data_IF_166969091683
#
_entry.id   IF_166969091683
#
_cell.length_a   1.000
_cell.length_b   1.000
_cell.length_c   1.000
_cell.angle_alpha   90.00
_cell.angle_beta   90.00
_cell.angle_gamma   90.00
#
_symmetry.space_group_name_H-M   'P 1'
#
loop_
_entity.id
_entity.type
_entity.pdbx_description
1 polymer ?
#
# COMPACT_ATOMS: atom_id res chain seq x y z
N UNK A 1 8.79 -15.54 -12.75
CA UNK A 1 9.84 -14.49 -12.93
C UNK A 1 11.34 -15.14 -13.20
N UNK A 2 11.91 -14.62 -13.73
CA UNK A 2 13.22 -14.49 -13.71
C UNK A 2 13.81 -13.68 -12.57
N UNK A 3 15.05 -14.17 -12.39
CA UNK A 3 16.07 -13.29 -10.75
C UNK A 3 15.96 -11.95 -11.17
N UNK A 4 16.84 -11.47 -12.49
CA UNK A 4 16.44 -10.08 -13.07
C UNK A 4 15.19 -10.02 -13.14
N UNK A 5 14.46 -10.29 -13.47
CA UNK A 5 13.02 -9.27 -13.51
C UNK A 5 12.10 -9.11 -11.52
N UNK A 6 12.92 -10.03 -11.12
CA UNK A 6 12.35 -9.91 -9.64
C UNK A 6 12.98 -8.68 -8.76
N UNK A 7 14.58 -8.74 -9.11
CA UNK A 7 15.50 -7.82 -8.63
C UNK A 7 14.82 -6.07 -9.22
N UNK A 8 14.39 -6.15 -10.25
CA UNK A 8 14.52 -5.38 -10.92
C UNK A 8 13.23 -4.57 -10.51
N UNK A 9 12.31 -5.17 -9.82
CA UNK A 9 10.99 -4.95 -9.35
C UNK A 9 10.66 -4.43 -8.36
N UNK A 10 11.52 -5.39 -7.08
CA UNK A 10 11.62 -5.11 -5.83
C UNK A 10 12.57 -3.58 -5.52
N UNK A 11 13.80 -3.75 -6.50
CA UNK A 11 14.45 -2.70 -6.05
C UNK A 11 14.05 -1.20 -6.57
N UNK A 12 13.12 -1.12 -7.88
CA UNK A 12 11.85 -0.35 -8.20
C UNK A 12 10.94 -0.18 -7.08
N UNK A 13 10.21 -1.04 -6.21
CA UNK A 13 9.47 -0.71 -5.43
C UNK A 13 9.98 0.22 -3.87
N UNK A 14 11.09 -0.29 -4.02
CA UNK A 14 12.26 0.11 -2.90
C UNK A 14 12.00 2.19 -3.60
N UNK A 15 12.58 2.16 -4.43
CA UNK A 15 13.21 3.57 -4.96
C UNK A 15 11.50 4.15 -4.83
N UNK A 16 10.88 3.79 -5.69
CA UNK A 16 9.34 4.86 -5.81
C UNK A 16 7.85 5.00 -4.97
N UNK A 17 8.32 3.74 -3.61
CA UNK A 17 8.17 3.99 -2.73
C UNK A 17 8.23 4.96 -1.78
N UNK A 18 9.65 4.42 -1.49
CA UNK A 18 10.92 5.20 -0.67
C UNK A 18 10.17 5.61 1.00
N UNK A 19 9.78 6.20 1.40
CA UNK A 19 9.47 7.15 2.32
C UNK A 19 8.31 6.18 3.31
N UNK A 20 8.02 5.36 1.65
CA UNK A 20 6.18 4.75 2.59
C UNK A 20 6.41 3.28 2.13
N UNK A 21 7.69 2.84 1.85
CA UNK A 21 7.84 1.42 1.43
C UNK A 21 7.44 0.35 2.32
N UNK A 22 6.39 -0.63 1.52
CA UNK A 22 5.96 -1.57 2.49
C UNK A 22 6.84 -3.06 1.94
N UNK A 23 6.82 -3.76 3.34
CA UNK A 23 7.49 -5.44 2.96
C UNK A 23 6.79 -5.77 1.40
N UNK A 24 7.37 -6.09 0.78
CA UNK A 24 7.01 -7.00 -0.04
C UNK A 24 5.76 -7.62 0.06
N UNK A 25 6.59 -8.86 1.21
CA UNK A 25 5.98 -10.43 1.46
C UNK A 25 4.99 -9.69 2.50
N UNK A 26 5.00 -9.20 3.75
CA UNK A 26 4.36 -8.86 4.80
C UNK A 26 3.19 -8.07 4.08
N UNK A 27 2.79 -7.24 3.03
CA UNK A 27 2.00 -6.80 1.95
C UNK A 27 1.38 -7.81 1.51
N UNK A 28 2.17 -8.77 0.67
CA UNK A 28 1.42 -10.05 0.21
C UNK A 28 0.43 -10.23 1.10
N UNK A 29 0.98 -11.05 2.22
CA UNK A 29 0.17 -11.89 3.10
C UNK A 29 -1.03 -10.77 3.78
N UNK A 30 -1.06 -9.82 3.93
CA UNK A 30 -2.39 -8.26 3.82
C UNK A 30 -3.02 -8.85 2.91
N UNK A 31 -2.86 -8.80 1.77
CA UNK A 31 -3.21 -8.50 0.30
C UNK A 31 -4.32 -9.40 0.63
N UNK A 32 -3.28 -10.82 0.40
CA UNK A 32 -4.29 -12.16 -0.18
C UNK A 32 -4.88 -12.99 1.27
N UNK A 33 -5.26 -12.16 1.85
CA UNK A 33 -6.53 -12.40 3.27
C UNK A 33 -7.15 -11.30 3.38
N UNK A 34 -6.93 -10.27 2.65
CA UNK A 34 -8.66 -9.03 1.83
C UNK A 34 -9.09 -10.22 1.00
N UNK A 35 -8.29 -10.65 0.00
CA UNK A 35 -8.85 -11.35 -0.99
C UNK A 35 -9.46 -12.99 -0.30
N UNK A 36 -9.21 -13.11 0.54
CA UNK A 36 -9.72 -14.50 1.31
C UNK A 36 -10.91 -14.17 1.37
N UNK A 37 -11.08 -12.72 2.38
CA UNK A 37 -12.18 -12.62 3.35
C UNK A 37 -12.76 -11.03 2.93
N UNK A 38 -12.68 -11.05 1.82
CA UNK A 38 -13.05 -9.74 0.98
C UNK A 38 -14.47 -9.34 1.95
N UNK A 39 -14.94 -8.33 2.27
CA UNK A 39 -15.86 -8.01 2.44
C UNK A 39 -16.84 -8.18 4.03
N UNK A 40 -16.13 -9.32 4.58
CA UNK A 40 -15.92 -9.76 5.75
C UNK A 40 -15.23 -9.46 7.00
N UNK A 41 -16.16 -10.10 8.15
CA UNK A 41 -15.14 -9.36 9.26
C UNK A 41 -13.72 -9.35 9.62
N UNK A 42 -13.58 -10.49 9.23
CA UNK A 42 -11.92 -10.99 8.84
C UNK A 42 -10.56 -10.29 7.75
N UNK A 43 -11.70 -9.14 6.88
CA UNK A 43 -10.75 -8.42 6.23
C UNK A 43 -10.46 -7.37 7.18
N UNK A 44 -8.76 -7.12 6.56
CA UNK A 44 -7.85 -6.59 7.61
C UNK A 44 -8.20 -4.93 7.53
N UNK A 45 -9.31 -4.61 5.87
CA UNK A 45 -9.36 -3.44 5.66
C UNK A 45 -10.72 -3.16 4.74
N UNK A 46 -11.43 -3.75 4.86
CA UNK A 46 -12.88 -3.69 4.48
C UNK A 46 -13.66 -2.87 4.94
N UNK A 47 -14.10 -1.64 4.04
CA UNK A 47 -14.87 -0.35 5.05
C UNK A 47 -16.12 -0.64 5.11
N UNK A 48 -16.89 -1.78 5.56
CA UNK A 48 -18.24 -1.38 5.97
C UNK A 48 -18.21 -2.02 7.32
N UNK A 49 -16.93 -2.39 7.98
CA UNK A 49 -16.92 -2.84 9.39
C UNK A 49 -16.09 -2.09 9.70
N UNK A 50 -15.82 -0.61 9.51
CA UNK A 50 -15.10 0.32 10.32
C UNK A 50 -16.59 1.66 9.84
N UNK A 51 -16.31 2.32 11.10
CA UNK A 51 -16.86 3.81 11.24
C UNK A 51 -16.24 4.74 10.08
N UNK A 52 -15.13 5.25 9.80
CA UNK A 52 -14.47 5.56 8.93
C UNK A 52 -12.98 5.00 8.42
N UNK A 53 -12.19 6.10 7.01
CA UNK A 53 -11.34 5.19 6.69
C UNK A 53 -9.90 5.29 7.69
N UNK A 54 -10.19 6.32 8.51
CA UNK A 54 -8.83 6.45 8.93
C UNK A 54 -8.57 5.35 9.95
N UNK A 55 -10.31 4.72 11.00
CA UNK A 55 -9.87 3.44 12.15
C UNK A 55 -9.98 2.31 10.66
N UNK A 56 -10.03 2.49 9.68
CA UNK A 56 -9.82 1.25 8.73
C UNK A 56 -8.41 0.80 8.74
N UNK A 57 -7.71 2.30 8.21
CA UNK A 57 -6.49 2.39 8.11
C UNK A 57 -5.48 2.20 9.39
N UNK A 58 -5.56 2.50 10.33
CA UNK A 58 -5.10 2.26 11.69
C UNK A 58 -5.20 0.67 12.01
N UNK A 59 -6.33 -0.13 11.86
CA UNK A 59 -6.36 -1.47 11.85
C UNK A 59 -5.57 -2.26 10.96
N UNK A 60 -5.61 -1.42 9.54
CA UNK A 60 -4.39 -2.26 8.56
C UNK A 60 -3.19 -2.55 8.61
N UNK A 61 -3.09 -0.84 9.63
CA UNK A 61 -1.35 -0.83 9.99
C UNK A 61 -1.18 -1.48 11.33
N UNK A 62 -2.14 -2.22 11.68
CA UNK A 62 -1.72 -2.90 13.45
C UNK A 62 -1.71 -4.65 12.37
N UNK A 63 -2.31 -5.26 11.41
CA UNK A 63 -2.19 -5.89 11.02
C UNK A 63 -1.18 -6.31 10.36
N UNK A 64 -0.68 -5.24 9.57
CA UNK A 64 0.57 -5.20 8.68
C UNK A 64 1.99 -5.40 9.46
N UNK A 65 1.69 -4.70 10.30
CA UNK A 65 2.69 -4.92 11.44
C UNK A 65 2.92 -6.05 12.05
N UNK A 66 1.36 -6.93 12.45
CA UNK A 66 1.68 -8.50 12.98
C UNK A 66 2.62 -9.16 11.94
N UNK A 67 2.01 -9.53 10.58
CA UNK A 67 3.01 -9.93 9.61
C UNK A 67 3.83 -9.68 9.45
N UNK A 68 4.52 -8.57 9.62
CA UNK A 68 5.81 -7.90 9.53
C UNK A 68 6.91 -8.46 10.87
N UNK A 69 6.20 -8.57 11.48
CA UNK A 69 6.75 -8.73 13.34
C UNK A 69 6.73 -10.42 13.32
N UNK A 70 5.72 -11.52 11.86
CA UNK A 70 5.91 -12.49 12.28
C UNK A 70 4.91 -12.86 13.39
N UNK A 71 3.98 -12.58 13.61
CA UNK A 71 3.28 -12.41 15.09
C UNK A 71 1.99 -13.62 14.45
N UNK A 72 1.74 -12.84 13.36
CA UNK A 72 0.55 -12.95 12.23
C UNK A 72 0.90 -13.84 10.83
N UNK A 73 0.51 -14.77 10.59
CA UNK A 73 0.86 -15.49 9.08
C UNK A 73 -0.75 -16.05 8.59
N UNK A 74 -0.74 -15.47 7.24
CA UNK A 74 -1.30 -15.68 6.26
C UNK A 74 -1.68 -17.28 5.91
N UNK A 75 -2.85 -17.71 5.93
CA UNK A 75 -3.58 -19.32 5.78
C UNK A 75 -2.99 -19.54 4.40
N UNK A 76 -2.54 -18.64 3.08
CA UNK A 76 -2.29 -18.58 1.82
C UNK A 76 -1.16 -19.48 1.18
N UNK A 77 -1.66 -20.71 0.37
CA UNK A 77 -0.57 -21.15 -0.14
C UNK A 77 0.57 -20.55 -0.63
N UNK A 78 -0.01 -19.61 -1.22
CA UNK A 78 0.45 -18.75 -2.33
C UNK A 78 1.87 -17.49 -1.50
N UNK A 79 2.02 -17.90 -0.36
CA UNK A 79 2.96 -17.33 0.73
C UNK A 79 4.23 -18.00 0.66
N UNK A 80 4.13 -19.12 0.08
CA UNK A 80 5.42 -19.94 0.16
C UNK A 80 6.57 -19.89 -0.85
N UNK A 81 7.30 -19.61 -1.41
CA UNK A 81 7.94 -18.65 -2.63
C UNK A 81 7.90 -17.00 -3.04
N UNK A 82 7.02 -16.23 -2.00
CA UNK A 82 7.29 -15.41 -2.38
C UNK A 82 8.34 -14.48 -2.00
N UNK A 83 9.01 -13.23 -3.14
CA UNK A 83 10.23 -13.11 -2.94
C UNK A 83 10.93 -12.62 -1.45
N UNK A 84 11.76 -12.27 -1.87
CA UNK A 84 12.61 -11.34 -0.26
C UNK A 84 14.32 -11.25 -0.32
N UNK A 85 14.49 -9.36 0.01
CA UNK A 85 15.49 -9.13 0.00
C UNK A 85 16.03 -8.51 0.87
N UNK A 86 16.64 -9.61 1.83
CA UNK A 86 17.25 -8.57 3.55
C UNK A 86 17.65 -7.01 3.55
N UNK A 87 18.92 -7.11 2.23
CA UNK A 87 19.26 -5.67 2.42
C UNK A 87 18.56 -4.68 1.99
N UNK A 88 17.77 -4.98 0.59
CA UNK A 88 16.56 -3.49 0.66
C UNK A 88 15.59 -4.20 1.56
N UNK A 89 15.29 -4.91 2.26
CA UNK A 89 14.12 -5.07 3.48
C UNK A 89 14.59 -4.00 4.39
N UNK A 90 15.82 -4.70 4.91
CA UNK A 90 16.81 -3.27 6.14
C UNK A 90 16.21 -2.45 5.91
N UNK A 91 16.85 -1.89 4.33
CA UNK A 91 16.79 -0.22 3.93
C UNK A 91 15.73 0.50 3.85
N UNK A 92 14.73 -0.47 3.42
CA UNK A 92 13.19 0.08 3.60
C UNK A 92 12.29 0.48 4.32
N UNK A 93 12.74 -0.42 5.62
CA UNK A 93 12.14 -0.24 7.12
C UNK A 93 13.60 0.45 7.81
N UNK A 94 14.52 1.14 7.83
CA UNK A 94 15.04 2.01 8.55
C UNK A 94 14.80 3.16 8.75
N UNK A 95 14.07 4.04 9.96
CA UNK A 95 14.02 5.30 9.95
C UNK A 95 14.60 6.17 9.44
N UNK A 96 15.98 5.67 9.63
CA UNK A 96 17.22 7.31 8.93
C UNK A 96 16.69 7.10 7.08
N UNK A 97 16.60 5.69 6.69
CA UNK A 97 16.45 5.84 5.33
C UNK A 97 15.68 6.66 4.87
N UNK A 98 14.32 6.32 5.56
CA UNK A 98 13.07 7.06 5.35
C UNK A 98 13.26 8.10 5.67
N UNK A 99 13.96 9.08 6.52
CA UNK A 99 13.90 10.33 6.67
C UNK A 99 14.64 10.92 5.54
N UNK A 100 15.69 10.29 4.84
CA UNK A 100 16.54 10.55 3.76
C UNK A 100 15.63 10.64 2.72
N UNK A 101 14.69 9.94 2.40
CA UNK A 101 13.53 10.06 1.53
C UNK A 101 13.03 11.44 1.55
N UNK A 102 12.46 11.47 3.00
CA UNK A 102 11.81 12.65 3.08
C UNK A 102 12.75 14.31 2.99
N UNK A 103 13.74 14.01 3.55
CA UNK A 103 14.40 15.51 2.91
C UNK A 103 14.69 15.07 1.35
N UNK A 104 14.99 14.04 0.57
CA UNK A 104 14.81 14.33 -0.92
C UNK A 104 14.17 15.01 -1.54
N UNK A 105 12.53 14.34 -0.81
CA UNK A 105 11.57 15.24 -1.86
C UNK A 105 11.27 16.14 -1.24
N UNK A 106 11.32 16.37 0.31
CA UNK A 106 11.90 18.32 0.16
C UNK A 106 12.49 19.18 -0.69
N UNK A 107 14.06 18.56 -0.76
CA UNK A 107 14.63 19.21 -1.37
C UNK A 107 14.00 20.14 -2.81
N UNK A 108 13.30 18.71 -3.76
CA UNK A 108 12.89 18.83 -4.81
C UNK A 108 11.47 20.29 -4.55
N UNK A 109 11.16 20.02 -3.37
CA UNK A 109 10.03 21.47 -3.26
C UNK A 109 10.92 22.98 -3.03
N UNK A 110 12.20 22.55 -2.51
CA UNK A 110 13.12 24.42 -2.05
C UNK A 110 13.18 23.98 -3.39
N UNK A 111 13.95 23.64 -3.94
CA UNK A 111 14.11 23.56 -5.40
C UNK A 111 13.83 24.22 -6.43
N UNK A 112 11.99 24.17 -6.08
CA UNK A 112 11.51 24.00 -7.86
C UNK A 112 9.94 24.71 -6.92
N UNK A 113 9.60 24.90 -6.43
CA UNK A 113 8.19 24.95 -5.56
C UNK A 113 8.10 26.63 -5.81
N UNK A 114 6.75 27.08 -6.46
CA UNK A 114 7.15 28.58 -7.07
C UNK A 114 6.02 29.25 -5.83
N UNK A 115 5.77 28.60 -4.92
CA UNK A 115 4.84 28.99 -3.61
C UNK A 115 5.12 28.20 -2.53
N UNK A 116 4.68 28.52 -1.13
CA UNK A 116 4.79 28.20 0.20
C UNK A 116 3.71 26.73 -0.11
N UNK A 117 2.60 27.02 -0.73
CA UNK A 117 1.08 26.29 -0.54
C UNK A 117 1.75 24.81 -1.19
N UNK A 118 3.09 25.01 -1.82
CA UNK A 118 3.16 23.31 -2.38
C UNK A 118 3.53 22.73 -1.37
N UNK A 119 3.92 22.76 -0.32
CA UNK A 119 4.71 22.55 1.11
C UNK A 119 3.54 21.52 1.17
N UNK A 120 2.14 21.97 1.46
CA UNK A 120 1.30 21.32 1.59
C UNK A 120 1.01 20.30 1.21
N UNK A 121 1.84 19.22 -0.11
CA UNK A 121 1.78 18.26 -0.65
C UNK A 121 2.68 17.47 -0.18
N UNK A 122 3.92 17.86 0.96
CA UNK A 122 4.75 16.86 1.58
C UNK A 122 4.30 15.81 2.22
N UNK A 123 3.32 16.32 3.23
CA UNK A 123 2.87 15.04 4.01
C UNK A 123 1.98 14.15 3.00
N UNK A 124 1.46 14.26 1.35
CA UNK A 124 1.36 13.27 0.93
C UNK A 124 2.08 12.14 0.31
N UNK A 125 3.10 13.14 -0.42
CA UNK A 125 4.35 12.39 -1.19
C UNK A 125 4.73 11.56 -0.07
N UNK A 126 5.01 11.82 1.53
CA UNK A 126 5.69 11.27 2.28
C UNK A 126 5.10 9.56 2.83
N UNK A 127 3.92 9.76 2.53
CA UNK A 127 2.36 8.94 3.16
C UNK A 127 1.69 8.23 1.66
N UNK A 128 2.47 8.52 0.61
CA UNK A 128 1.47 7.83 -0.47
C UNK A 128 1.38 6.66 -0.47
N UNK A 129 1.98 5.38 -0.14
CA UNK A 129 1.63 4.05 0.29
C UNK A 129 -0.11 4.01 0.83
N UNK A 130 0.21 4.21 2.06
CA UNK A 130 -1.31 4.60 3.11
C UNK A 130 -2.37 5.11 2.57
N UNK A 131 -1.92 6.18 1.86
CA UNK A 131 -3.42 7.22 1.14
C UNK A 131 -3.52 6.39 -0.16
N UNK A 132 -2.51 5.31 -0.83
CA UNK A 132 -2.71 5.35 -2.22
C UNK A 132 -3.74 3.88 -1.90
N UNK A 133 -3.05 2.96 -0.66
CA UNK A 133 -4.20 2.27 0.26
C UNK A 133 -5.72 2.47 0.61
N UNK A 134 -5.60 3.37 1.39
CA UNK A 134 -6.77 3.91 1.54
C UNK A 134 -8.28 4.18 0.28
N UNK A 135 -7.72 5.08 -0.18
CA UNK A 135 -8.23 4.66 -1.48
C UNK A 135 -8.71 3.69 -2.13
N UNK A 136 -7.82 2.69 -2.14
CA UNK A 136 -8.66 1.61 -3.23
C UNK A 136 -9.32 0.82 -2.39
N UNK A 137 -8.68 0.86 -0.99
CA UNK A 137 -9.53 -0.22 -0.10
C UNK A 137 -11.27 0.43 0.48
N UNK A 138 -10.83 1.60 0.12
CA UNK A 138 -12.92 2.63 0.83
C UNK A 138 -13.15 2.73 -0.24
N UNK A 139 -13.10 3.27 -1.57
CA UNK A 139 -13.49 3.83 -2.61
C UNK A 139 -13.67 2.67 -3.37
N UNK A 140 -13.23 1.90 -3.43
CA UNK A 140 -13.12 0.91 -4.03
C UNK A 140 -13.88 -0.24 -3.93
N UNK A 141 -14.22 -0.14 -2.58
CA UNK A 141 -15.60 -1.54 -1.87
C UNK A 141 -17.17 -0.22 -1.68
N UNK A 142 -17.04 1.25 -1.64
CA UNK A 142 -18.02 1.69 -1.56
C UNK A 142 -18.66 2.93 -2.70
N UNK A 143 -17.10 2.76 -3.67
CA UNK A 143 -18.35 4.20 -4.73
C UNK A 143 -17.92 3.40 -5.42
N UNK A 144 -18.75 3.95 -6.77
CA UNK A 144 -18.31 3.46 -8.46
C UNK A 144 -19.33 2.44 -9.16
N UNK A 145 -19.11 1.96 -9.83
CA UNK A 145 -20.01 0.87 -10.55
C UNK A 145 -19.43 -0.47 -11.06
N UNK A 146 -20.21 -1.51 -10.97
CA UNK A 146 -19.61 -2.95 -11.35
C UNK A 146 -20.11 -3.73 -12.54
N UNK A 147 -18.95 -4.12 -13.58
CA UNK A 147 -19.75 -4.76 -14.59
C UNK A 147 -19.91 -6.17 -14.72
N UNK A 148 -19.23 -6.92 -13.31
CA UNK A 148 -19.80 -8.61 -13.24
C UNK A 148 -20.33 -8.62 -11.72
N UNK A 149 -20.98 -9.60 -11.93
CA UNK A 149 -22.13 -10.46 -10.71
C UNK A 149 -20.66 -10.98 -9.64
N UNK A 150 -20.12 -10.94 -8.41
CA UNK A 150 -19.49 -11.53 -7.50
C UNK A 150 -19.51 -11.56 -6.29
N UNK A 151 -19.28 -12.01 -5.91
CA UNK A 151 -19.52 -12.53 -3.74
C UNK A 151 -18.80 -10.98 -3.10
N UNK A 152 -18.38 -10.19 -3.72
CA UNK A 152 -17.71 -9.18 -2.72
C UNK A 152 -18.92 -7.65 -2.96
N UNK A 153 -18.31 -6.62 -2.47
CA UNK A 153 -18.55 -5.20 -2.40
C UNK A 153 -17.53 -4.28 -3.54
N UNK A 154 -16.14 -5.14 -3.60
CA UNK A 154 -15.85 -4.44 -4.64
C UNK A 154 -16.00 -3.81 -6.11
N UNK A 155 -15.48 -2.46 -6.71
CA UNK A 155 -16.14 -1.51 -7.45
C UNK A 155 -15.64 -0.94 -8.19
N UNK A 156 -15.90 -0.63 -9.81
CA UNK A 156 -14.45 0.14 -10.52
C UNK A 156 -15.01 1.28 -10.39
N UNK A 157 -13.32 2.31 -10.33
CA UNK A 157 -13.53 3.68 -10.04
C UNK A 157 -12.89 4.41 -11.08
N UNK A 158 -13.29 4.00 -12.51
CA UNK A 158 -12.47 4.52 -13.60
C UNK A 158 -11.94 6.05 -14.12
N UNK A 159 -12.78 7.03 -13.25
CA UNK A 159 -12.25 8.28 -13.12
C UNK A 159 -10.96 8.41 -12.18
N UNK A 160 -10.45 8.04 -11.04
CA UNK A 160 -9.32 7.51 -10.78
C UNK A 160 -8.38 6.90 -11.27
N UNK A 161 -8.88 5.68 -11.85
CA UNK A 161 -8.26 4.57 -12.29
C UNK A 161 -6.87 4.70 -12.62
N UNK A 162 -6.56 6.08 -13.93
CA UNK A 162 -5.03 6.66 -14.29
C UNK A 162 -4.14 6.85 -13.03
N UNK A 163 -4.59 7.23 -12.13
CA UNK A 163 -3.63 7.62 -10.63
C UNK A 163 -3.40 6.21 -10.08
N UNK A 164 -4.17 5.89 -10.01
CA UNK A 164 -3.91 4.07 -9.36
C UNK A 164 -3.37 2.90 -10.53
N UNK A 165 -2.70 3.42 -11.68
CA UNK A 165 -1.94 2.64 -12.57
C UNK A 165 -3.15 1.44 -13.05
N UNK A 166 -4.19 1.16 -12.85
CA UNK A 166 -5.44 0.64 -12.75
C UNK A 166 -5.66 -0.55 -11.41
N UNK A 167 -5.50 -0.29 -10.59
CA UNK A 167 -5.78 -0.53 -9.42
C UNK A 167 -7.25 -0.88 -8.78
N UNK A 168 -7.77 0.50 -9.67
CA UNK A 168 -9.52 0.29 -9.24
C UNK A 168 -10.51 -0.07 -10.04
N UNK A 169 -10.36 -1.33 -11.06
CA UNK A 169 -10.99 -1.88 -11.97
C UNK A 169 -11.23 -3.57 -11.80
#
# INVERSE_FOLDING_TARGET
MSVFWERFFYLGTFVTQGSSFLHPKSYAQLHLEHHKHSDTKEDPHSPHFFKDVVAMMVSTARVYMEFKGGKRRSSSPYIEGLPTWGVVDRLGNNHFVRLMFCVAYTSVYVAFAPSLWWYLLLPIHFLMGPIHGAFVNWCGHKYGYRNYAINDQSRNTFIWDVLFVGETF
#
